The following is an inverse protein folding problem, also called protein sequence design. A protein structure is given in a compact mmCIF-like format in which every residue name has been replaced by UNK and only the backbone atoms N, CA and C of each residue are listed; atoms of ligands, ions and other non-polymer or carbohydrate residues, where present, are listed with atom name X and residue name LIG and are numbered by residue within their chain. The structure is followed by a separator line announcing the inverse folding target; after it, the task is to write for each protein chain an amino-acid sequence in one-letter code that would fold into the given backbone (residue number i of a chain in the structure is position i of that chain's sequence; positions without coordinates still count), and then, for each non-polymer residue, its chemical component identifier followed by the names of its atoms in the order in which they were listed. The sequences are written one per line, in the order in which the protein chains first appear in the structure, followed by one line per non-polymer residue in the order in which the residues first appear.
data_IF_249426483544
#
_entry.id   IF_249426483544
#
_cell.length_a   1.000
_cell.length_b   1.000
_cell.length_c   1.000
_cell.angle_alpha   90.00
_cell.angle_beta   90.00
_cell.angle_gamma   90.00
#
_symmetry.space_group_name_H-M   'P 1'
#
loop_
_entity.id
_entity.type
_entity.pdbx_description
1 polymer ?
#
# COMPACT_ATOMS: atom_id res chain seq x y z
N UNK A 1 -5.11 15.56 5.73
CA UNK A 1 -5.47 14.10 5.59
C UNK A 1 -6.88 14.72 4.60
N UNK A 2 -6.89 14.34 3.45
CA UNK A 2 -7.84 14.90 2.35
C UNK A 2 -8.93 13.65 2.63
N UNK A 3 -10.23 14.07 2.59
CA UNK A 3 -11.01 12.94 2.23
C UNK A 3 -11.33 12.11 1.24
N UNK A 4 -11.53 10.95 0.62
CA UNK A 4 -11.36 10.33 -1.07
C UNK A 4 -12.03 10.82 -1.68
N UNK A 5 -11.71 11.44 -3.12
CA UNK A 5 -12.03 11.60 -4.11
C UNK A 5 -13.38 11.19 -4.61
N UNK A 6 -14.52 12.16 -4.42
CA UNK A 6 -15.80 12.31 -4.93
C UNK A 6 -15.74 11.20 -6.39
N UNK A 7 -17.24 10.51 -6.21
CA UNK A 7 -16.84 9.64 -7.80
C UNK A 7 -17.35 10.21 -8.60
N UNK A 8 -17.96 11.32 -8.79
CA UNK A 8 -18.36 12.37 -9.87
C UNK A 8 -16.75 13.22 -10.64
N UNK A 9 -16.25 13.47 -9.88
CA UNK A 9 -14.37 14.16 -10.08
C UNK A 9 -13.59 12.92 -10.77
N UNK A 10 -14.10 11.32 -10.62
CA UNK A 10 -12.85 10.78 -11.21
C UNK A 10 -13.31 10.22 -12.09
N UNK A 11 -11.86 10.14 -13.21
CA UNK A 11 -12.20 9.46 -14.59
C UNK A 11 -11.55 8.16 -14.91
N UNK A 12 -12.30 7.32 -15.98
CA UNK A 12 -11.80 6.09 -15.62
C UNK A 12 -10.40 5.85 -15.86
N UNK A 13 -10.21 4.83 -15.63
CA UNK A 13 -8.65 4.32 -15.36
C UNK A 13 -8.56 3.82 -17.06
N UNK A 14 -7.48 4.48 -18.00
CA UNK A 14 -7.17 4.03 -18.84
C UNK A 14 -5.74 4.21 -19.19
N UNK A 15 -4.67 4.13 -18.46
CA UNK A 15 -3.10 4.08 -18.55
C UNK A 15 -2.66 3.27 -17.68
N UNK A 16 -1.57 2.64 -18.55
CA UNK A 16 -0.28 1.21 -18.14
C UNK A 16 0.24 1.97 -17.38
N UNK A 17 0.78 1.32 -16.15
CA UNK A 17 1.94 1.28 -15.37
C UNK A 17 2.52 -0.20 -15.71
N UNK A 18 3.76 0.23 -16.79
CA UNK A 18 4.10 -0.68 -16.62
C UNK A 18 5.83 -0.88 -15.80
N UNK A 19 5.53 -2.30 -15.15
CA UNK A 19 6.74 -2.68 -13.71
C UNK A 19 7.48 -3.21 -14.11
N UNK A 20 7.77 -3.51 -15.39
CA UNK A 20 8.93 -4.37 -15.79
C UNK A 20 9.54 -5.86 -15.12
N UNK A 21 7.91 -6.04 -14.91
CA UNK A 21 8.20 -7.87 -14.11
C UNK A 21 7.46 -8.35 -15.39
N UNK A 22 7.53 -9.14 -16.20
CA UNK A 22 7.04 -10.16 -17.09
C UNK A 22 5.67 -10.55 -16.67
N UNK A 23 5.08 -11.15 -15.26
CA UNK A 23 4.82 -12.04 -14.57
C UNK A 23 3.54 -10.65 -14.18
N UNK A 24 4.03 -9.69 -13.53
CA UNK A 24 2.72 -8.76 -13.52
C UNK A 24 2.47 -8.29 -15.03
N UNK A 25 3.27 -7.34 -16.18
CA UNK A 25 2.91 -6.65 -16.52
C UNK A 25 1.89 -7.35 -17.79
N UNK A 26 2.24 -9.18 -17.56
CA UNK A 26 1.64 -9.53 -18.92
C UNK A 26 0.33 -10.29 -18.01
N UNK A 27 0.06 -10.49 -16.86
CA UNK A 27 -0.89 -11.48 -16.17
C UNK A 27 -2.26 -10.29 -15.59
N UNK A 28 -1.38 -9.39 -14.83
CA UNK A 28 -2.02 -8.72 -14.14
C UNK A 28 -1.84 -6.92 -14.44
N UNK A 29 -1.95 -6.31 -15.61
CA UNK A 29 -1.62 -5.26 -15.75
C UNK A 29 -1.99 -4.45 -14.81
N UNK A 30 -1.41 -3.05 -14.25
CA UNK A 30 -1.72 -2.65 -13.89
C UNK A 30 -1.94 -1.19 -14.24
N UNK A 31 -3.21 -0.79 -14.42
CA UNK A 31 -3.85 0.76 -14.55
C UNK A 31 -3.96 1.78 -13.56
N UNK A 32 -3.59 2.98 -13.98
CA UNK A 32 -3.49 4.75 -13.22
C UNK A 32 -4.67 4.32 -12.52
N UNK A 33 -4.89 4.89 -11.03
CA UNK A 33 -5.83 4.63 -10.24
C UNK A 33 -6.70 3.67 -9.46
N UNK A 34 -6.03 2.37 -9.94
CA UNK A 34 -6.18 1.45 -9.79
C UNK A 34 -5.98 0.77 -7.93
N UNK A 35 -6.36 0.09 -7.56
CA UNK A 35 -6.25 -0.13 -5.55
C UNK A 35 -6.13 -1.85 -6.46
N UNK A 36 -4.78 -2.97 -6.26
CA UNK A 36 -4.69 -4.08 -6.55
C UNK A 36 -3.59 -4.78 -5.32
N UNK A 37 -4.16 -6.07 -5.09
CA UNK A 37 -3.65 -6.70 -3.34
C UNK A 37 -2.77 -7.81 -4.59
N UNK A 38 -1.94 -7.74 -3.54
CA UNK A 38 -0.56 -8.75 -3.64
C UNK A 38 -0.40 -9.74 -2.80
N UNK A 39 -0.88 -10.96 -2.86
CA UNK A 39 -0.88 -12.26 -1.75
C UNK A 39 0.11 -12.58 -1.82
N UNK A 40 1.18 -12.86 -0.60
CA UNK A 40 2.44 -13.87 -0.71
C UNK A 40 2.40 -14.27 0.52
N UNK A 41 3.18 -15.18 0.34
CA UNK A 41 3.60 -15.99 1.87
C UNK A 41 4.39 -15.78 2.70
N UNK A 42 4.47 -15.60 3.76
CA UNK A 42 5.31 -14.86 4.70
C UNK A 42 7.14 -15.26 4.25
N UNK A 43 7.15 -16.39 3.79
CA UNK A 43 8.77 -17.00 3.08
C UNK A 43 8.86 -16.68 1.65
N UNK A 44 7.47 -16.06 1.20
CA UNK A 44 8.23 -15.40 -0.12
C UNK A 44 9.19 -14.03 -0.27
N UNK A 45 10.04 -13.99 -1.06
CA UNK A 45 10.55 -12.46 -1.16
C UNK A 45 9.72 -11.45 -1.31
N UNK A 46 8.53 -11.24 -0.83
CA UNK A 46 7.41 -9.96 -1.46
C UNK A 46 8.11 -8.93 -1.02
N UNK A 47 9.11 -8.43 -0.56
CA UNK A 47 9.71 -6.86 -0.30
C UNK A 47 11.15 -7.43 -1.56
N UNK A 48 11.18 -7.57 -1.71
CA UNK A 48 12.31 -7.63 -2.96
C UNK A 48 11.99 -7.20 -4.43
N UNK A 49 10.04 -7.67 -4.44
CA UNK A 49 9.18 -7.79 -6.01
C UNK A 49 8.85 -6.29 -5.21
N UNK A 50 8.52 -5.72 -3.96
CA UNK A 50 8.21 -4.17 -4.35
C UNK A 50 9.27 -3.79 -4.73
N UNK A 51 10.53 -4.09 -4.25
CA UNK A 51 11.90 -3.27 -4.27
C UNK A 51 11.89 -3.00 -5.83
N UNK A 52 12.16 -3.96 -7.01
CA UNK A 52 11.83 -3.99 -7.85
C UNK A 52 10.89 -3.47 -8.32
N UNK A 53 9.66 -3.27 -8.41
CA UNK A 53 8.16 -2.57 -8.89
C UNK A 53 9.06 -0.72 -8.86
N UNK A 54 9.30 -0.43 -7.44
CA UNK A 54 9.24 0.91 -7.01
C UNK A 54 11.04 1.55 -8.08
N UNK A 55 11.61 0.92 -8.23
CA UNK A 55 12.54 1.45 -9.26
C UNK A 55 12.21 1.20 -10.83
N UNK A 56 11.31 -0.31 -11.17
CA UNK A 56 11.40 0.15 -12.74
C UNK A 56 9.88 0.53 -13.69
N UNK A 57 8.74 0.70 -11.88
CA UNK A 57 7.39 1.31 -12.69
C UNK A 57 7.69 2.53 -13.17
N UNK A 58 7.26 2.79 -14.20
CA UNK A 58 6.71 4.11 -14.81
C UNK A 58 5.84 5.07 -14.06
N UNK A 59 6.15 5.33 -13.64
CA UNK A 59 5.05 6.59 -12.80
C UNK A 59 6.36 7.89 -12.43
N UNK A 60 6.00 9.01 -12.38
CA UNK A 60 6.10 9.99 -11.61
C UNK A 60 6.91 9.86 -10.02
N UNK A 61 6.18 9.58 -9.38
CA UNK A 61 6.81 9.63 -8.15
C UNK A 61 6.43 7.96 -7.51
N UNK A 62 6.86 7.56 -6.74
CA UNK A 62 6.86 6.33 -5.74
C UNK A 62 6.65 6.75 -4.17
N UNK A 63 5.64 5.99 -3.77
CA UNK A 63 6.03 5.81 -2.32
C UNK A 63 5.78 4.71 -1.23
N UNK A 64 6.80 4.51 -0.77
CA UNK A 64 6.50 3.14 -0.03
C UNK A 64 5.86 3.64 1.49
N UNK A 65 4.76 2.63 1.56
CA UNK A 65 4.54 2.77 3.60
C UNK A 65 4.73 1.75 3.75
N UNK A 66 5.77 1.20 4.66
CA UNK A 66 6.39 0.19 4.95
C UNK A 66 6.12 -0.18 6.91
N UNK A 67 5.32 -0.95 6.58
CA UNK A 67 4.41 -1.61 8.33
C UNK A 67 5.05 -2.43 8.57
N UNK A 68 5.74 -2.59 10.03
CA UNK A 68 6.24 -3.44 10.66
C UNK A 68 7.29 -4.38 10.09
N UNK A 69 8.08 -3.43 9.41
CA UNK A 69 9.23 -4.01 8.36
C UNK A 69 10.14 -4.54 9.96
N UNK A 70 11.09 -5.79 9.32
CA UNK A 70 11.92 -6.31 9.87
C UNK A 70 12.88 -5.36 9.98
N UNK A 71 14.47 -5.05 10.99
CA UNK A 71 15.34 -3.98 10.33
C UNK A 71 16.14 -4.11 9.13
N UNK A 72 15.99 -5.68 8.86
CA UNK A 72 16.80 -6.23 7.67
C UNK A 72 15.95 -5.45 6.30
N UNK A 73 14.64 -5.61 6.30
CA UNK A 73 13.78 -5.29 5.00
C UNK A 73 14.02 -3.80 4.70
N UNK A 74 14.34 -3.17 6.06
CA UNK A 74 14.52 -1.79 6.41
C UNK A 74 15.40 -1.11 5.38
N UNK A 75 16.81 -1.89 6.22
CA UNK A 75 17.67 -1.81 5.26
C UNK A 75 18.49 -2.24 3.87
N UNK A 76 17.77 -3.16 3.66
CA UNK A 76 17.26 -3.85 2.28
C UNK A 76 16.32 -2.55 1.08
N UNK A 77 15.65 -2.27 1.73
CA UNK A 77 14.90 -0.87 0.48
C UNK A 77 15.81 0.00 0.89
N UNK A 78 16.50 0.71 1.70
CA UNK A 78 17.06 1.79 1.96
C UNK A 78 18.43 1.74 1.00
N UNK A 79 19.51 0.26 1.33
CA UNK A 79 20.22 0.37 0.18
C UNK A 79 20.12 0.05 -0.85
N UNK A 80 18.96 -0.38 -1.60
CA UNK A 80 18.59 -0.65 -3.19
C UNK A 80 18.05 0.67 -3.26
N UNK A 81 17.53 1.33 -2.82
CA UNK A 81 16.69 2.70 -3.31
C UNK A 81 18.38 3.51 -3.39
N UNK A 82 19.47 3.82 -2.23
CA UNK A 82 19.90 4.53 -2.58
C UNK A 82 21.25 4.42 -3.67
N UNK A 83 21.14 3.08 -3.71
CA UNK A 83 22.84 2.17 -4.93
C UNK A 83 22.01 2.95 -6.16
N UNK A 84 20.62 2.91 -6.37
CA UNK A 84 20.13 3.11 -7.99
C UNK A 84 19.91 4.66 -7.78
N UNK A 85 20.01 5.53 -7.08
CA UNK A 85 19.88 6.84 -7.45
C UNK A 85 18.73 7.62 -7.18
N UNK A 86 17.74 6.71 -6.48
CA UNK A 86 16.29 6.64 -7.13
C UNK A 86 15.50 7.53 -6.00
N UNK A 87 16.23 8.00 -5.20
CA UNK A 87 15.65 8.82 -3.99
C UNK A 87 14.61 10.38 -4.10
N UNK A 88 15.06 10.88 -5.33
CA UNK A 88 14.63 11.40 -5.81
C UNK A 88 13.23 11.40 -6.09
N UNK A 89 12.57 10.37 -6.71
CA UNK A 89 11.71 10.15 -6.87
C UNK A 89 10.82 8.85 -6.37
N UNK A 90 11.10 8.37 -5.22
CA UNK A 90 10.70 7.61 -3.86
C UNK A 90 10.93 8.20 -2.44
N UNK A 91 9.81 8.42 -2.13
CA UNK A 91 9.25 8.84 -0.88
C UNK A 91 9.18 7.44 -0.10
N UNK A 92 9.93 7.61 1.17
CA UNK A 92 9.09 5.93 2.19
C UNK A 92 8.83 7.14 2.98
N UNK A 93 8.14 5.99 4.00
CA UNK A 93 7.44 6.27 5.43
C UNK A 93 7.83 4.83 5.93
N UNK A 94 8.16 4.67 6.83
CA UNK A 94 8.58 3.05 7.32
C UNK A 94 8.70 3.44 8.78
N UNK A 95 7.73 2.12 8.65
CA UNK A 95 7.18 1.42 10.76
C UNK A 95 8.30 0.17 10.94
N UNK A 96 9.30 0.28 11.71
CA UNK A 96 10.01 -1.08 11.70
C UNK A 96 9.25 -1.90 13.44
N UNK A 97 10.01 -3.20 12.92
CA UNK A 97 9.01 -3.93 14.28
C UNK A 97 9.75 -3.55 15.89
N UNK A 98 10.97 -2.62 15.62
CA UNK A 98 10.99 -1.84 17.06
C UNK A 98 10.57 -0.93 17.35
N UNK A 99 9.62 -0.31 16.51
CA UNK A 99 8.73 1.11 16.74
C UNK A 99 7.34 0.60 17.09
N UNK A 100 6.93 1.78 18.49
CA UNK A 100 5.26 0.98 18.67
C UNK A 100 4.23 0.83 17.47
N UNK A 101 3.42 -0.22 17.94
CA UNK A 101 2.38 -0.65 17.18
C UNK A 101 1.26 0.60 16.43
N UNK A 102 1.73 1.00 17.63
CA UNK A 102 0.41 2.64 17.12
C UNK A 102 0.97 3.41 16.03
N UNK A 103 1.91 3.75 16.00
CA UNK A 103 2.68 4.60 14.85
C UNK A 103 2.82 3.96 13.17
N UNK A 104 2.48 2.40 13.59
CA UNK A 104 2.27 1.60 11.74
C UNK A 104 0.82 2.29 11.60
N UNK A 105 -0.24 2.46 12.18
CA UNK A 105 -1.59 2.87 12.00
C UNK A 105 -1.44 4.26 11.18
N UNK A 106 -0.59 5.09 11.44
CA UNK A 106 -0.05 6.33 10.44
C UNK A 106 0.57 6.25 9.39
N UNK A 107 1.18 5.24 9.03
CA UNK A 107 1.65 4.80 8.17
C UNK A 107 1.11 4.98 6.88
N UNK A 108 -0.18 4.32 6.35
CA UNK A 108 -0.77 4.67 5.13
C UNK A 108 -1.39 5.77 5.25
N UNK A 109 -1.31 6.70 5.87
CA UNK A 109 -2.06 7.88 6.02
C UNK A 109 -1.06 8.78 5.86
N UNK A 110 -0.10 8.89 6.06
CA UNK A 110 1.30 9.56 5.69
C UNK A 110 1.65 9.44 3.96
N UNK A 111 1.46 8.06 4.47
CA UNK A 111 2.09 8.00 2.56
C UNK A 111 0.98 8.54 1.07
N UNK A 112 -0.34 8.02 1.44
CA UNK A 112 -1.62 8.34 1.18
C UNK A 112 -1.88 10.33 1.10
N UNK A 113 -1.40 10.54 1.66
CA UNK A 113 -0.92 12.39 2.10
C UNK A 113 -0.14 12.52 1.25
N UNK A 114 1.17 12.02 1.07
CA UNK A 114 2.08 12.92 -0.12
C UNK A 114 1.61 12.37 -1.47
N UNK A 115 0.58 10.87 -1.33
CA UNK A 115 0.28 10.71 -2.72
C UNK A 115 -0.52 11.91 -3.49
N UNK A 116 -1.70 11.88 -2.60
CA UNK A 116 -2.48 13.21 -2.95
C UNK A 116 -1.93 14.31 -3.28
N UNK A 117 -1.12 14.71 -2.33
CA UNK A 117 0.01 16.09 -3.18
C UNK A 117 0.60 16.31 -4.51
N UNK A 118 1.57 14.68 -4.61
CA UNK A 118 1.74 15.00 -5.93
C UNK A 118 0.33 14.34 -7.20
N UNK A 119 -0.09 13.97 -6.84
CA UNK A 119 -1.21 13.10 -7.35
C UNK A 119 -2.76 15.06 -7.90
N UNK A 120 -2.98 15.38 -6.81
CA UNK A 120 -3.99 16.43 -6.96
C UNK A 120 -3.21 17.62 -7.24
N UNK A 121 -2.52 18.06 -6.38
CA UNK A 121 -1.56 19.33 -6.71
C UNK A 121 -1.17 19.67 -7.69
N UNK A 122 -0.20 18.40 -7.77
CA UNK A 122 0.82 18.72 -9.19
C UNK A 122 0.59 18.13 -10.46
N UNK A 123 -0.50 16.67 -10.35
CA UNK A 123 -1.40 16.22 -12.05
C UNK A 123 -0.15 15.34 -11.65
N UNK A 124 0.37 14.50 -10.77
CA UNK A 124 1.77 13.55 -11.17
C UNK A 124 0.80 12.34 -11.16
N UNK A 125 1.63 10.94 -11.45
CA UNK A 125 1.13 9.91 -11.50
C UNK A 125 1.66 8.93 -10.35
N UNK A 126 1.49 8.77 -9.45
CA UNK A 126 1.58 8.49 -8.54
C UNK A 126 1.63 6.54 -7.93
N UNK A 127 2.26 5.89 -7.84
CA UNK A 127 2.16 4.45 -7.53
C UNK A 127 2.97 4.21 -5.57
N UNK A 128 1.79 3.98 -5.24
CA UNK A 128 1.52 3.56 -4.07
C UNK A 128 2.10 2.11 -3.09
N UNK A 129 2.89 2.62 -2.49
CA UNK A 129 3.25 0.25 -2.15
C UNK A 129 3.23 0.49 -0.56
N UNK A 130 1.86 -0.56 -0.30
CA UNK A 130 1.74 -0.39 0.97
C UNK A 130 2.58 -2.00 1.71
N UNK A 131 3.25 -2.02 2.19
CA UNK A 131 3.97 -3.11 3.06
C UNK A 131 3.81 -3.49 4.14
N UNK A 132 3.73 -3.99 4.94
CA UNK A 132 2.27 -5.34 5.02
C UNK A 132 1.28 -4.73 5.61
N UNK A 133 0.07 -4.68 4.78
CA UNK A 133 -0.93 -4.63 5.57
C UNK A 133 -1.90 -5.85 6.61
N UNK A 134 -1.32 -6.84 6.84
CA UNK A 134 -1.36 -7.84 7.66
C UNK A 134 -0.85 -7.22 8.92
N UNK A 135 -0.03 -7.01 8.73
CA UNK A 135 1.01 -6.56 10.20
C UNK A 135 -0.06 -5.03 10.71
N UNK A 136 -0.17 -3.93 9.37
CA UNK A 136 -1.39 -2.85 9.77
C UNK A 136 -2.39 -3.29 10.73
N UNK A 137 -3.21 -4.64 10.37
CA UNK A 137 -4.12 -5.09 10.87
C UNK A 137 -3.99 -5.47 11.89
N UNK A 138 -2.68 -6.40 11.99
CA UNK A 138 -2.69 -6.83 13.37
C UNK A 138 -2.74 -5.73 14.42
N UNK A 139 -2.09 -4.43 13.98
CA UNK A 139 -1.65 -3.50 15.28
C UNK A 139 -2.66 -2.46 15.45
N UNK A 140 -4.03 -2.79 14.42
CA UNK A 140 -5.41 -2.40 14.73
C UNK A 140 -5.54 -2.60 15.49
N UNK A 141 -5.91 -4.34 15.66
CA UNK A 141 -6.32 -5.28 16.57
C UNK A 141 -5.91 -5.14 17.79
N UNK A 142 -4.27 -4.97 17.83
CA UNK A 142 -3.72 -4.30 19.33
C UNK A 142 -4.68 -3.26 19.78
N UNK A 143 -4.81 -2.25 19.37
CA UNK A 143 -5.12 -0.53 19.56
C UNK A 143 -6.46 -0.53 20.01
N UNK A 144 -7.50 -1.33 19.16
CA UNK A 144 -8.97 -1.72 19.39
C UNK A 144 -9.09 -2.71 20.58
N UNK A 145 -8.35 -3.72 21.00
CA UNK A 145 -8.47 -3.97 22.33
C UNK A 145 -8.29 -3.84 23.36
N UNK A 146 -6.97 -2.94 23.44
CA UNK A 146 -6.90 -1.85 24.62
C UNK A 146 -8.21 -0.77 24.92
N UNK A 147 -8.73 -0.79 23.59
CA UNK A 147 -9.75 0.48 23.77
C UNK A 147 -11.07 -0.40 24.16
N UNK A 148 -10.72 -1.88 24.46
CA UNK A 148 -12.24 -2.19 25.15
C UNK A 148 -13.22 -3.00 23.75
N UNK A 149 -12.63 -2.25 22.79
CA UNK A 149 -13.62 -2.78 21.37
C UNK A 149 -14.21 -4.40 21.69
N UNK A 150 -15.45 -4.96 20.74
CA UNK A 150 -15.44 -6.10 20.78
C UNK A 150 -15.07 -6.30 19.69
N UNK A 151 -14.13 -7.93 18.99
CA UNK A 151 -13.72 -8.23 18.60
C UNK A 151 -14.56 -8.82 17.13
N UNK A 152 -14.52 -8.96 16.11
CA UNK A 152 -15.37 -10.00 14.92
C UNK A 152 -14.64 -10.84 14.79
N UNK A 153 -15.06 -11.27 13.78
CA UNK A 153 -14.11 -12.17 12.95
C UNK A 153 -12.60 -12.48 13.04
N UNK A 154 -12.06 -13.86 13.42
CA UNK A 154 -10.35 -13.84 13.44
C UNK A 154 -10.21 -13.03 14.41
N UNK A 155 -10.53 -12.46 15.42
CA UNK A 155 -10.30 -11.31 16.65
C UNK A 155 -9.60 -10.06 15.96
N UNK A 156 -10.25 -9.53 15.14
CA UNK A 156 -10.01 -8.54 14.20
C UNK A 156 -11.24 -7.17 14.64
N UNK A 157 -10.84 -5.90 15.15
CA UNK A 157 -12.09 -5.26 14.78
C UNK A 157 -13.25 -5.09 13.95
N UNK A 158 -14.21 -4.73 14.11
CA UNK A 158 -15.29 -4.62 13.56
C UNK A 158 -15.19 -3.61 12.60
N UNK A 159 -14.51 -2.57 12.67
CA UNK A 159 -13.97 -1.46 11.71
C UNK A 159 -12.82 -2.05 11.02
N UNK A 160 -12.71 -3.23 10.57
CA UNK A 160 -11.32 -3.59 9.89
C UNK A 160 -11.82 -2.88 8.32
N UNK A 161 -12.99 -3.91 7.97
CA UNK A 161 -13.28 -3.49 6.15
C UNK A 161 -13.23 -2.03 6.10
N UNK A 162 -13.90 -1.11 6.96
CA UNK A 162 -14.37 0.38 6.76
C UNK A 162 -12.78 1.04 6.73
N UNK A 163 -11.71 0.46 7.95
CA UNK A 163 -10.94 1.12 7.57
C UNK A 163 -9.36 1.29 6.69
N UNK A 164 -9.67 -0.43 6.40
CA UNK A 164 -9.03 -0.82 4.55
C UNK A 164 -9.63 -0.01 3.84
N UNK A 165 -10.89 -0.10 3.57
CA UNK A 165 -11.55 0.74 2.59
C UNK A 165 -11.42 2.73 2.87
N UNK A 166 -11.07 2.74 3.87
CA UNK A 166 -10.96 4.25 4.02
C UNK A 166 -9.09 4.51 3.09
N UNK A 167 -8.18 3.72 3.43
CA UNK A 167 -6.95 3.58 2.93
C UNK A 167 -7.26 2.98 1.27
N UNK A 168 -7.33 1.92 0.80
CA UNK A 168 -7.93 1.55 -0.77
C UNK A 168 -8.45 2.51 -1.42
N UNK A 169 -9.57 3.12 -1.47
CA UNK A 169 -10.42 4.48 -1.94
C UNK A 169 -9.87 5.54 -2.18
N UNK A 170 -8.60 5.56 -1.39
CA UNK A 170 -7.70 6.77 -2.04
C UNK A 170 -7.55 6.53 -3.51
N UNK A 171 -7.60 5.21 -3.89
CA UNK A 171 -6.67 5.35 -5.64
C UNK A 171 -7.67 5.51 -6.73
N UNK A 172 -7.25 6.34 -7.27
CA UNK A 172 -8.10 7.30 -8.09
C UNK A 172 -7.34 7.76 -9.41
N UNK A 173 -8.16 7.92 -10.86
CA UNK A 173 -7.61 8.36 -11.85
C UNK A 173 -8.21 9.83 -11.74
N UNK A 174 -7.79 11.31 -11.98
CA UNK A 174 -7.72 12.57 -12.12
C UNK A 174 -8.00 13.12 -13.11
N UNK A 175 -8.68 14.06 -13.55
CA UNK A 175 -8.77 15.12 -15.04
C UNK A 175 -7.75 15.49 -15.51
N UNK A 176 -6.93 16.30 -14.17
CA UNK A 176 -5.84 16.90 -14.27
C UNK A 176 -4.23 16.41 -14.80
N UNK A 177 -4.41 14.97 -15.19
CA UNK A 177 -3.60 13.62 -15.34
C UNK A 177 -2.94 12.81 -14.26
N UNK A 178 -3.14 13.55 -12.99
CA UNK A 178 -2.80 13.22 -11.76
C UNK A 178 -3.28 11.72 -11.22
N UNK A 179 -2.76 10.48 -10.62
CA UNK A 179 -3.36 9.07 -10.02
C UNK A 179 -2.26 8.76 -9.11
N UNK A 180 -3.30 8.07 -8.07
CA UNK A 180 -3.16 7.67 -7.08
C UNK A 180 -3.56 5.81 -7.38
N UNK A 181 -2.50 4.94 -7.44
CA UNK A 181 -2.42 3.58 -7.83
C UNK A 181 -1.46 2.67 -6.71
N UNK A 182 -2.45 2.39 -5.99
CA UNK A 182 -1.92 1.41 -4.77
C UNK A 182 -2.01 -0.14 -4.93
N UNK A 183 -0.98 -0.77 -4.77
CA UNK A 183 -0.48 -1.90 -4.73
C UNK A 183 -0.17 -2.10 -3.16
N UNK A 184 -1.21 -3.19 -2.14
CA UNK A 184 -1.65 -3.37 -1.51
C UNK A 184 -1.03 -5.13 -0.64
N UNK A 185 0.33 -5.02 -0.06
CA UNK A 185 0.47 -6.34 0.25
C UNK A 185 0.31 -6.78 1.34
N UNK A 186 -0.15 -8.18 1.55
CA UNK A 186 -0.79 -8.58 1.99
C UNK A 186 -0.23 -9.89 2.64
N UNK A 187 0.56 -10.62 3.80
CA UNK A 187 0.91 -12.13 4.04
C UNK A 187 -0.21 -12.83 4.60
N UNK A 188 0.52 -14.08 3.79
CA UNK A 188 -1.07 -15.59 4.00
C UNK A 188 -0.61 -16.12 5.33
N UNK A 189 -1.29 -16.28 6.26
CA UNK A 189 -0.97 -17.50 7.19
C UNK A 189 -1.11 -18.84 6.97
N UNK A 190 -0.42 -19.66 6.30
CA UNK A 190 -0.72 -20.98 5.82
C UNK A 190 -1.02 -20.86 5.04
N UNK A 191 -0.76 -20.12 3.85
CA UNK A 191 -1.90 -20.33 2.30
C UNK A 191 -3.18 -19.73 2.03
N UNK A 192 -3.65 -19.37 3.40
CA UNK A 192 -5.22 -18.93 3.84
C UNK A 192 -5.54 -17.60 2.76
N UNK A 193 -6.01 -17.59 1.55
CA UNK A 193 -6.99 -16.23 1.46
C UNK A 193 -8.28 -16.03 2.23
N UNK A 194 -8.51 -16.91 2.93
CA UNK A 194 -10.07 -16.28 3.44
C UNK A 194 -10.03 -15.54 4.71
N UNK A 195 -8.80 -15.78 5.48
CA UNK A 195 -8.77 -14.80 6.51
C UNK A 195 -9.09 -13.47 6.18
N UNK A 196 -9.57 -12.61 7.18
CA UNK A 196 -10.48 -12.00 7.26
C UNK A 196 -9.41 -10.53 6.59
N UNK A 197 -8.10 -10.42 6.66
CA UNK A 197 -7.69 -9.63 5.97
C UNK A 197 -7.12 -9.41 4.71
N UNK A 198 -6.12 -10.81 3.78
CA UNK A 198 -6.60 -11.08 2.30
C UNK A 198 -8.02 -11.09 1.77
N UNK A 199 -8.90 -11.57 2.64
CA UNK A 199 -10.49 -11.51 2.34
C UNK A 199 -10.99 -9.90 1.72
N UNK A 200 -10.47 -9.00 3.03
CA UNK A 200 -11.14 -7.76 2.92
C UNK A 200 -10.61 -6.78 1.51
N UNK A 201 -9.44 -7.04 1.57
CA UNK A 201 -8.28 -6.50 0.70
C UNK A 201 -8.35 -6.89 -0.47
N UNK A 202 -8.91 -8.07 -1.11
CA UNK A 202 -9.13 -8.38 -2.25
C UNK A 202 -10.82 -8.31 -2.38
N UNK A 203 -11.83 -7.73 -1.33
CA UNK A 203 -12.85 -7.22 -1.77
C UNK A 203 -13.07 -5.94 -2.31
N UNK A 204 -12.43 -4.90 -1.45
CA UNK A 204 -12.55 -4.30 -1.68
C UNK A 204 -11.42 -3.73 -2.81
#
# INVERSE_FOLDING_TARGET
IRDRVNPYRRIQPSELIATGIAGIDLNNTIVTGQKIPFFADPDQPYNAVMANVALRAKADKIILGGMGLTNDDFLYFKQVFENAGALDRIVSFVNTTENPPVERLLVPDMALTAAEYFAVDKGEKVLVLLTDMTLYADALAIVSNRMDQIPSKDSMPGSLYSDLAKIYEKAVQLPNGGSITIIAVTTLSGGDITHAIPDNTGYI
#
